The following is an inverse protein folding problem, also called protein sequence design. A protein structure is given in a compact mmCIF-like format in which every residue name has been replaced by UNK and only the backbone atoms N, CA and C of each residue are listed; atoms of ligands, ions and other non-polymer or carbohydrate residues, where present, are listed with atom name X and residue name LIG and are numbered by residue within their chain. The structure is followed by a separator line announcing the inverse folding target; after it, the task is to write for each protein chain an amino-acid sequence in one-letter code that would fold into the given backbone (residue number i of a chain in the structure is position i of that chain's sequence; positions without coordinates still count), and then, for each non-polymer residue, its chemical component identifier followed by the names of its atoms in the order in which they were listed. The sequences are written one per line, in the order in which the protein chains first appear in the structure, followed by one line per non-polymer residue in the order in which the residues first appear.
data_IF_581259504151
#
_entry.id   IF_581259504151
#
_cell.length_a   1.000
_cell.length_b   1.000
_cell.length_c   1.000
_cell.angle_alpha   90.00
_cell.angle_beta   90.00
_cell.angle_gamma   90.00
#
_symmetry.space_group_name_H-M   'P 1'
#
loop_
_entity.id
_entity.type
_entity.pdbx_description
1 polymer ?
#
# COMPACT_ATOMS: atom_id res chain seq x y z
N UNK A 1 -10.85 -4.96 14.28
CA UNK A 1 -9.48 -5.34 14.55
C UNK A 1 -8.51 -5.11 13.51
N UNK A 2 -7.60 -4.09 13.42
CA UNK A 2 -6.70 -4.15 12.24
C UNK A 2 -5.52 -5.01 12.63
N UNK A 3 -4.74 -5.13 11.53
CA UNK A 3 -2.89 -5.63 11.66
C UNK A 3 -2.13 -5.12 10.57
N UNK A 4 -0.59 -5.45 11.12
CA UNK A 4 0.24 -5.09 10.03
C UNK A 4 1.50 -6.36 10.39
N UNK A 5 1.42 -7.01 8.98
CA UNK A 5 2.08 -8.24 9.31
C UNK A 5 3.55 -7.84 8.31
N UNK A 6 4.79 -7.91 8.24
CA UNK A 6 6.08 -7.72 8.05
C UNK A 6 6.63 -9.04 7.57
N UNK A 7 7.11 -9.17 6.02
CA UNK A 7 7.94 -10.22 5.91
C UNK A 7 9.24 -9.94 4.72
N UNK A 8 9.92 -11.09 4.18
CA UNK A 8 11.14 -10.90 3.85
C UNK A 8 10.59 -10.32 2.33
N UNK A 9 11.05 -10.30 0.93
CA UNK A 9 10.51 -9.79 -0.25
C UNK A 9 10.98 -11.01 -0.92
N UNK A 10 11.71 -12.07 -0.63
CA UNK A 10 11.73 -13.50 -1.15
C UNK A 10 10.66 -14.34 -1.63
N UNK A 11 9.29 -13.56 -0.26
CA UNK A 11 8.13 -14.09 -0.31
C UNK A 11 7.20 -14.27 -1.45
N UNK A 12 7.58 -13.29 -2.63
CA UNK A 12 6.62 -12.55 -3.75
C UNK A 12 7.49 -13.33 -5.12
N UNK A 13 8.44 -14.35 -4.73
CA UNK A 13 9.06 -15.08 -5.54
C UNK A 13 8.09 -16.24 -5.62
N UNK A 14 6.99 -16.79 -6.56
CA UNK A 14 6.36 -17.38 -7.61
C UNK A 14 8.06 -18.41 -8.47
N UNK A 15 7.97 -19.54 -8.25
CA UNK A 15 8.37 -20.38 -9.11
C UNK A 15 7.03 -20.27 -10.25
N UNK A 16 8.11 -20.02 -11.74
CA UNK A 16 7.46 -19.80 -12.98
C UNK A 16 6.33 -21.02 -13.04
N UNK A 17 6.37 -22.09 -12.42
CA UNK A 17 5.63 -23.20 -12.72
C UNK A 17 4.21 -23.67 -12.26
N UNK A 18 3.99 -22.34 -11.05
CA UNK A 18 2.75 -22.47 -10.25
C UNK A 18 2.15 -20.99 -10.62
N UNK A 19 0.45 -21.34 -10.81
CA UNK A 19 -0.25 -20.41 -11.34
C UNK A 19 -0.25 -18.84 -9.87
N UNK A 20 -0.20 -18.92 -8.81
CA UNK A 20 -0.17 -17.81 -8.00
C UNK A 20 1.36 -18.04 -7.00
N UNK A 21 1.46 -16.66 -6.60
CA UNK A 21 2.66 -16.66 -5.81
C UNK A 21 2.13 -16.37 -4.55
N UNK A 22 3.22 -17.22 -3.36
CA UNK A 22 2.85 -16.53 -1.88
C UNK A 22 2.25 -15.86 -1.23
N UNK A 23 2.23 -14.93 -2.03
CA UNK A 23 1.75 -13.38 -1.56
C UNK A 23 -0.02 -12.93 -2.02
N UNK A 24 -0.01 -14.01 -3.13
CA UNK A 24 -1.79 -13.95 -3.65
C UNK A 24 -1.96 -15.35 -2.84
N UNK A 25 -1.72 -16.39 -2.59
CA UNK A 25 -1.78 -17.71 -1.30
C UNK A 25 -2.18 -16.32 -0.07
N UNK A 26 -1.57 -15.62 0.54
CA UNK A 26 -1.61 -15.03 1.86
C UNK A 26 -3.14 -14.42 1.69
N UNK A 27 -2.71 -13.21 0.53
CA UNK A 27 -3.83 -12.32 0.92
C UNK A 27 -5.28 -13.36 0.60
N UNK A 28 -5.05 -14.47 -0.14
CA UNK A 28 -6.38 -15.23 -0.25
C UNK A 28 -7.12 -15.47 1.00
N UNK A 29 -5.69 -15.87 1.94
CA UNK A 29 -6.21 -16.91 2.98
C UNK A 29 -6.88 -16.24 4.27
N UNK A 30 -6.12 -14.58 4.32
CA UNK A 30 -6.40 -13.21 4.76
C UNK A 30 -7.66 -13.30 4.44
N UNK A 31 -8.40 -13.35 3.45
CA UNK A 31 -9.55 -13.17 2.87
C UNK A 31 -10.90 -14.00 3.47
N UNK A 32 -10.30 -15.48 3.41
CA UNK A 32 -11.19 -16.19 3.81
C UNK A 32 -11.23 -16.69 5.47
N UNK A 33 -10.37 -15.73 6.35
CA UNK A 33 -10.52 -15.62 7.56
C UNK A 33 -11.41 -14.13 7.55
N UNK A 34 -11.99 -13.42 7.03
CA UNK A 34 -12.58 -12.15 6.82
C UNK A 34 -11.63 -11.06 7.42
N UNK A 35 -10.63 -10.58 6.46
CA UNK A 35 -10.03 -9.45 6.36
C UNK A 35 -9.56 -8.81 5.16
N UNK A 36 -9.98 -7.42 4.70
CA UNK A 36 -9.88 -7.21 3.57
C UNK A 36 -8.32 -6.44 3.95
N UNK A 37 -7.34 -7.29 3.12
CA UNK A 37 -6.09 -6.91 3.01
C UNK A 37 -5.06 -6.18 1.77
N UNK A 38 -4.09 -5.55 2.09
CA UNK A 38 -3.01 -5.37 0.75
C UNK A 38 -2.03 -5.80 1.16
N UNK A 39 -0.41 -5.19 0.37
CA UNK A 39 0.48 -6.18 0.67
C UNK A 39 1.23 -4.53 -0.65
N UNK A 40 2.24 -4.46 0.16
CA UNK A 40 3.30 -2.94 -0.47
C UNK A 40 4.86 -3.43 0.03
N UNK A 41 5.55 -3.55 -0.87
CA UNK A 41 6.66 -3.99 -0.98
C UNK A 41 7.84 -2.40 -0.61
N UNK A 42 8.10 -2.34 0.19
CA UNK A 42 8.85 -1.01 0.73
C UNK A 42 10.18 -1.35 0.92
N UNK A 43 11.07 -0.17 0.20
CA UNK A 43 12.49 -0.42 0.51
C UNK A 43 12.97 0.96 1.30
N UNK A 44 13.87 0.71 2.74
CA UNK A 44 13.80 1.23 3.92
C UNK A 44 14.65 2.60 3.11
N UNK A 45 15.30 2.81 2.06
CA UNK A 45 16.00 3.83 1.50
C UNK A 45 15.17 4.94 1.30
N UNK A 46 14.00 4.73 0.63
CA UNK A 46 13.09 5.43 -0.10
C UNK A 46 12.51 6.46 1.46
N UNK A 47 12.52 5.85 2.54
CA UNK A 47 11.94 6.73 3.80
C UNK A 47 13.23 7.10 4.59
N UNK A 48 14.06 7.55 3.87
CA UNK A 48 15.31 8.34 4.56
C UNK A 48 16.26 7.53 5.34
N UNK A 49 16.02 6.11 5.67
CA UNK A 49 17.02 5.44 6.19
C UNK A 49 18.21 4.79 5.24
N UNK A 50 19.49 4.93 5.49
CA UNK A 50 20.57 4.91 4.43
C UNK A 50 20.62 3.04 4.75
N UNK A 51 19.86 2.51 4.58
CA UNK A 51 19.82 1.32 4.42
C UNK A 51 19.13 0.25 3.29
N UNK A 52 19.82 -0.58 2.53
CA UNK A 52 18.92 -1.21 1.61
C UNK A 52 17.98 -2.49 1.70
N UNK A 53 17.36 -2.20 2.40
CA UNK A 53 16.34 -3.34 3.38
C UNK A 53 15.07 -3.09 2.48
N UNK A 54 14.64 -4.26 1.80
CA UNK A 54 13.35 -4.04 1.22
C UNK A 54 12.57 -5.14 1.84
N UNK A 55 11.32 -4.86 2.32
CA UNK A 55 10.41 -5.86 2.59
C UNK A 55 8.73 -5.33 2.33
N UNK A 56 7.81 -6.97 2.64
CA UNK A 56 6.48 -6.46 2.04
C UNK A 56 5.64 -6.52 3.69
N UNK A 57 4.97 -5.60 3.96
CA UNK A 57 4.32 -4.92 4.58
C UNK A 57 2.92 -5.52 4.23
N UNK A 58 2.17 -6.19 4.97
CA UNK A 58 0.36 -6.61 4.71
C UNK A 58 0.24 -5.76 5.88
N UNK A 59 -1.15 -5.12 5.05
CA UNK A 59 -2.39 -4.26 6.15
C UNK A 59 -3.47 -4.76 6.00
N UNK A 60 -3.89 -5.18 7.08
CA UNK A 60 -5.31 -6.24 7.01
C UNK A 60 -6.63 -5.27 8.08
N UNK A 61 -7.62 -5.54 7.51
CA UNK A 61 -8.98 -4.67 8.29
C UNK A 61 -10.39 -5.80 8.38
N UNK A 62 -10.19 -6.61 9.33
CA UNK A 62 -11.05 -6.89 9.63
C UNK A 62 -12.43 -6.58 9.01
N UNK A 63 -13.34 -7.29 8.89
CA UNK A 63 -14.57 -7.45 8.12
C UNK A 63 -15.97 -6.81 9.06
N UNK A 64 -15.66 -7.28 10.30
CA UNK A 64 -16.69 -6.93 10.69
C UNK A 64 -16.39 -5.77 12.12
N UNK A 65 -14.98 -4.79 11.72
CA UNK A 65 -14.91 -3.82 11.87
C UNK A 65 -15.75 -2.16 11.22
N UNK A 66 -16.63 -1.64 12.19
CA UNK A 66 -17.17 -0.56 11.62
C UNK A 66 -16.51 0.52 11.28
N UNK A 67 -16.18 1.03 10.67
CA UNK A 67 -15.81 1.90 10.14
C UNK A 67 -16.18 3.25 9.34
N UNK A 68 -15.73 4.51 9.92
CA UNK A 68 -16.58 5.83 9.00
C UNK A 68 -16.08 6.15 7.58
N UNK A 69 -15.48 5.36 6.77
CA UNK A 69 -15.01 5.40 5.32
C UNK A 69 -15.12 3.76 5.17
N UNK A 70 -15.21 3.55 3.69
CA UNK A 70 -15.04 1.73 3.18
C UNK A 70 -13.65 1.54 3.50
N UNK A 71 -13.44 0.57 3.75
CA UNK A 71 -12.23 -0.32 3.84
C UNK A 71 -11.42 -0.08 2.49
N UNK A 72 -12.03 -0.10 0.72
CA UNK A 72 -11.58 -0.34 0.16
C UNK A 72 -10.78 1.42 -0.16
N UNK A 73 -11.81 2.17 0.24
CA UNK A 73 -10.92 3.90 0.36
C UNK A 73 -9.88 4.07 1.64
N UNK A 74 -9.87 3.73 2.51
CA UNK A 74 -9.00 3.60 3.62
C UNK A 74 -7.31 2.84 3.05
N UNK A 75 -7.77 2.03 2.42
CA UNK A 75 -6.63 0.73 1.70
C UNK A 75 -5.65 2.03 0.72
N UNK A 76 -6.64 2.63 -0.28
CA UNK A 76 -6.48 3.57 -1.12
C UNK A 76 -5.70 4.78 -0.69
N UNK A 77 -6.40 5.30 -0.06
CA UNK A 77 -5.92 6.45 1.23
C UNK A 77 -3.87 6.42 1.58
N UNK A 78 -3.89 5.11 1.94
CA UNK A 78 -2.75 4.82 2.63
C UNK A 78 -1.51 3.98 1.53
N UNK A 79 -2.14 3.65 0.53
CA UNK A 79 -1.38 3.30 -0.65
C UNK A 79 -0.89 4.78 -1.43
N UNK A 80 -2.04 5.98 -1.52
CA UNK A 80 -1.82 7.16 -1.84
C UNK A 80 -0.36 8.03 -0.67
N UNK A 81 -0.86 7.74 0.44
CA UNK A 81 0.02 8.10 1.55
C UNK A 81 1.58 8.08 1.37
N UNK A 82 1.54 6.22 1.19
CA UNK A 82 3.09 5.39 0.87
C UNK A 82 3.48 5.79 -0.17
N UNK A 83 2.95 6.39 -1.32
CA UNK A 83 3.46 6.58 -2.37
C UNK A 83 4.17 8.27 -2.53
N UNK A 84 3.53 8.88 -1.64
CA UNK A 84 3.59 10.30 -1.35
C UNK A 84 4.64 10.42 -0.16
N UNK A 85 4.78 9.23 0.36
CA UNK A 85 5.64 9.93 1.43
C UNK A 85 7.59 8.78 0.72
N UNK A 86 7.23 7.75 -0.06
CA UNK A 86 8.72 7.66 -1.33
C UNK A 86 8.82 8.73 -2.16
N UNK A 87 8.19 9.83 -2.92
CA UNK A 87 8.38 10.86 -3.80
C UNK A 87 8.98 11.67 -3.02
N UNK A 88 10.36 11.46 -3.42
CA UNK A 88 11.50 12.99 -3.51
C UNK A 88 10.75 14.15 -2.98
N UNK A 89 11.44 14.86 -1.72
CA UNK A 89 10.72 15.83 -1.30
C UNK A 89 10.54 16.98 -2.82
N UNK A 90 11.45 17.12 -3.31
CA UNK A 90 11.82 18.11 -4.00
C UNK A 90 10.47 18.08 -5.05
N UNK A 91 10.33 16.88 -5.51
CA UNK A 91 9.09 16.29 -6.48
C UNK A 91 7.70 16.46 -5.58
N UNK A 92 7.44 16.63 -4.86
CA UNK A 92 6.40 16.98 -4.02
C UNK A 92 5.69 18.39 -4.11
N UNK A 93 6.63 19.20 -4.04
CA UNK A 93 6.76 20.93 -4.18
C UNK A 93 5.84 21.10 -6.09
N UNK A 94 6.20 19.72 -6.88
CA UNK A 94 5.66 19.80 -8.47
C UNK A 94 4.39 19.20 -8.66
N UNK A 95 4.24 17.89 -7.64
CA UNK A 95 2.64 17.22 -7.93
C UNK A 95 1.72 18.55 -6.95
N UNK A 96 1.85 19.15 -5.87
CA UNK A 96 1.28 19.78 -5.02
C UNK A 96 0.57 21.44 -5.90
N UNK A 97 1.22 22.01 -6.95
CA UNK A 97 1.13 23.31 -7.49
C UNK A 97 0.20 22.60 -9.21
N UNK A 98 -0.08 21.27 -9.05
CA UNK A 98 -0.37 20.70 -10.31
C UNK A 98 -2.27 20.57 -10.14
N UNK A 99 -2.56 19.65 -8.61
CA UNK A 99 -3.70 19.41 -7.75
C UNK A 99 -4.61 21.20 -7.76
N UNK A 100 -3.67 22.26 -7.41
CA UNK A 100 -4.43 23.21 -7.18
C UNK A 100 -4.60 24.20 -8.35
N UNK A 101 -4.18 23.89 -9.57
CA UNK A 101 -4.81 23.84 -10.83
C UNK A 101 -6.16 23.46 -11.87
N UNK A 102 -6.09 21.99 -11.65
CA UNK A 102 -7.53 21.24 -11.80
C UNK A 102 -8.42 21.59 -10.67
N UNK A 103 -8.70 22.14 -9.51
CA UNK A 103 -9.65 22.47 -8.68
C UNK A 103 -10.16 24.28 -9.37
N UNK A 104 -9.80 24.81 -10.53
CA UNK A 104 -9.65 26.40 -10.59
C UNK A 104 -10.23 26.09 -11.97
N UNK A 105 -10.61 25.13 -12.89
CA UNK A 105 -11.15 25.51 -14.21
C UNK A 105 -12.41 24.50 -14.47
N UNK A 106 -13.17 24.66 -13.30
CA UNK A 106 -14.33 23.71 -13.67
C UNK A 106 -15.97 25.08 -13.11
N UNK A 107 -15.60 26.40 -13.53
CA UNK A 107 -16.41 27.02 -13.86
C UNK A 107 -16.11 28.42 -14.85
N UNK A 108 -16.81 27.94 -15.83
CA UNK A 108 -17.61 28.72 -16.89
C UNK A 108 -18.01 27.92 -18.35
#
# INVERSE_FOLDING_TARGET
MAFILENVDSMDTGDDDTESSNVQVALGLLKEIGYHAVVEKLNSADYGVPQRRCRLYFVGLRDSLALAESKEDILAKLHGRLIRMMTPAEERLSVASQLQVASCKSEH
#
